data_IF_482985938193
#
_entry.id   IF_482985938193
#
_cell.length_a   1.000
_cell.length_b   1.000
_cell.length_c   1.000
_cell.angle_alpha   90.00
_cell.angle_beta   90.00
_cell.angle_gamma   90.00
#
_symmetry.space_group_name_H-M   'P 1'
#
loop_
_entity.id
_entity.type
_entity.pdbx_description
1 polymer ?
#
# COMPACT_ATOMS: atom_id res chain seq x y z
N UNK A 1 0.56 -0.40 18.53
CA UNK A 1 -0.28 -0.69 19.31
C UNK A 1 -1.05 -1.13 20.56
N UNK A 2 -1.69 -0.87 21.24
CA UNK A 2 -1.64 -1.38 22.85
C UNK A 2 -3.29 -2.03 22.51
N UNK A 3 -3.50 -3.12 23.40
CA UNK A 3 -4.90 -3.88 23.11
C UNK A 3 -5.00 -4.24 24.89
N UNK A 4 -5.41 -2.89 25.82
CA UNK A 4 -5.81 -3.03 27.03
C UNK A 4 -7.15 -3.38 27.16
N UNK A 5 -7.14 -4.26 28.17
CA UNK A 5 -8.45 -4.67 29.28
C UNK A 5 -8.71 -3.87 29.36
N UNK A 6 -10.12 -4.69 29.60
CA UNK A 6 -11.05 -3.63 30.87
C UNK A 6 -10.84 -3.56 32.19
N UNK A 7 -9.85 -4.58 32.36
CA UNK A 7 -9.25 -4.41 34.07
C UNK A 7 -7.65 -4.07 33.77
N UNK A 8 -6.97 -3.42 32.33
CA UNK A 8 -5.91 -3.00 32.99
C UNK A 8 -5.73 -1.89 33.55
N UNK A 9 -4.95 -1.43 34.11
CA UNK A 9 -4.76 -0.35 34.82
C UNK A 9 -4.06 1.21 34.07
N UNK A 10 -5.08 2.10 34.72
CA UNK A 10 -4.59 3.41 33.72
C UNK A 10 -3.35 4.01 33.86
N UNK A 11 -2.78 4.04 35.00
CA UNK A 11 -0.94 4.48 35.26
C UNK A 11 -0.35 3.71 34.46
N UNK A 12 -0.52 2.30 34.55
CA UNK A 12 0.85 1.42 33.86
C UNK A 12 0.18 1.74 32.31
N UNK A 13 -0.68 1.74 31.55
CA UNK A 13 -1.57 2.05 30.55
C UNK A 13 -0.86 3.06 29.83
N UNK A 14 -1.25 4.20 30.80
CA UNK A 14 -0.33 5.51 30.41
C UNK A 14 0.98 5.69 30.30
N UNK A 15 1.67 4.76 31.24
CA UNK A 15 2.87 4.47 31.38
C UNK A 15 4.09 3.75 29.97
N UNK A 16 3.33 2.70 29.59
CA UNK A 16 3.31 2.15 28.12
C UNK A 16 3.53 2.69 27.25
N UNK A 17 2.38 3.38 27.17
CA UNK A 17 2.10 4.65 26.29
C UNK A 17 2.90 5.71 26.18
N UNK A 18 3.25 6.37 27.34
CA UNK A 18 4.58 6.99 27.27
C UNK A 18 6.12 6.44 26.88
N UNK A 19 6.23 5.37 27.16
CA UNK A 19 7.61 5.03 26.70
C UNK A 19 7.42 4.69 24.78
N UNK A 20 6.47 3.70 24.41
CA UNK A 20 5.95 3.75 23.24
C UNK A 20 6.10 4.71 22.28
N UNK A 21 5.47 5.85 22.53
CA UNK A 21 5.52 7.41 22.04
C UNK A 21 6.91 7.76 21.95
N UNK A 22 7.59 7.62 23.17
CA UNK A 22 9.20 7.48 23.57
C UNK A 22 9.73 7.44 22.02
N UNK A 23 9.76 6.37 21.47
CA UNK A 23 10.35 5.54 20.37
C UNK A 23 9.71 6.07 18.94
N UNK A 24 9.05 7.23 19.21
CA UNK A 24 8.60 8.07 17.82
C UNK A 24 7.30 7.68 17.32
N UNK A 25 6.53 6.36 17.84
CA UNK A 25 5.40 5.33 17.52
C UNK A 25 4.20 6.44 17.78
N UNK A 26 3.66 6.31 16.59
CA UNK A 26 1.82 6.58 16.95
C UNK A 26 0.89 5.24 18.13
N UNK A 27 0.94 6.06 19.13
CA UNK A 27 0.29 4.64 19.61
C UNK A 27 -1.41 4.62 19.52
N UNK A 28 -1.67 3.96 18.71
CA UNK A 28 -3.08 3.16 18.52
C UNK A 28 -3.94 2.23 19.57
N UNK A 29 -4.97 2.74 19.99
CA UNK A 29 -5.22 1.62 21.61
C UNK A 29 -6.65 1.28 21.08
N UNK A 30 -6.79 -0.10 21.02
CA UNK A 30 -8.07 -1.05 20.80
C UNK A 30 -8.72 -2.23 21.70
N UNK A 31 -9.51 -2.87 21.57
CA UNK A 31 -9.67 -3.82 22.51
C UNK A 31 -8.97 -4.92 21.71
N UNK A 32 -9.02 -6.01 22.04
CA UNK A 32 -8.30 -7.34 21.76
C UNK A 32 -8.88 -8.06 20.74
N UNK A 33 -10.09 -8.12 20.58
CA UNK A 33 -10.73 -8.34 19.92
C UNK A 33 -10.83 -7.51 18.51
N UNK A 34 -10.71 -6.37 18.75
CA UNK A 34 -11.09 -5.21 17.39
C UNK A 34 -9.62 -5.42 16.67
N UNK A 35 -8.32 -5.68 17.24
CA UNK A 35 -7.32 -5.64 16.80
C UNK A 35 -6.99 -6.88 15.97
N UNK A 36 -7.22 -8.32 16.53
CA UNK A 36 -7.38 -9.20 15.77
C UNK A 36 -8.55 -9.28 14.16
N UNK A 37 -9.54 -8.88 14.81
CA UNK A 37 -10.56 -8.76 13.52
C UNK A 37 -9.52 -7.79 12.49
N UNK A 38 -9.26 -6.48 13.09
CA UNK A 38 -8.55 -5.50 11.62
C UNK A 38 -7.06 -5.89 11.07
N UNK A 39 -6.26 -6.79 11.64
CA UNK A 39 -5.12 -7.54 11.43
C UNK A 39 -5.36 -8.74 11.19
N UNK A 40 -6.34 -9.43 11.14
CA UNK A 40 -6.93 -10.04 10.27
C UNK A 40 -7.05 -10.03 8.98
N UNK A 41 -8.04 -8.88 8.53
CA UNK A 41 -8.06 -8.09 7.14
C UNK A 41 -6.90 -7.74 6.01
N UNK A 42 -5.83 -6.35 7.25
CA UNK A 42 -5.00 -6.21 6.68
C UNK A 42 -3.45 -6.31 6.97
N UNK A 43 -3.57 -7.64 7.43
CA UNK A 43 -1.89 -8.46 7.60
C UNK A 43 -2.32 -10.24 7.62
N UNK A 44 -2.93 -10.87 8.09
CA UNK A 44 -3.26 -11.99 7.84
C UNK A 44 -3.23 -12.82 6.56
N UNK A 45 -5.02 -12.51 5.91
CA UNK A 45 -5.60 -12.61 4.75
C UNK A 45 -4.50 -12.16 3.84
N UNK A 46 -4.25 -11.30 3.20
CA UNK A 46 -3.19 -10.99 2.64
C UNK A 46 -2.08 -11.76 2.12
N UNK A 47 -1.09 -12.04 3.31
CA UNK A 47 -0.07 -13.35 3.60
C UNK A 47 -0.47 -14.03 2.92
N UNK A 48 -2.23 -14.93 3.74
CA UNK A 48 -2.05 -16.39 2.97
C UNK A 48 -2.54 -16.42 1.52
N UNK A 49 -3.28 -15.14 0.97
CA UNK A 49 -3.77 -14.95 -0.13
C UNK A 49 -2.53 -14.72 -1.39
N UNK A 50 -0.91 -14.21 -0.87
CA UNK A 50 -0.10 -14.19 -1.55
C UNK A 50 0.52 -15.33 -1.53
N UNK A 51 0.73 -15.89 -0.27
CA UNK A 51 1.11 -17.49 -0.35
C UNK A 51 0.11 -18.40 -1.28
N UNK A 52 -0.97 -18.10 -1.68
CA UNK A 52 -1.90 -19.22 -2.23
C UNK A 52 -1.55 -18.45 -3.73
N UNK A 53 -1.62 -17.75 -4.15
CA UNK A 53 -1.64 -16.81 -5.18
C UNK A 53 -0.12 -17.49 -6.00
N UNK A 54 1.15 -17.69 -5.16
CA UNK A 54 2.38 -17.74 -5.55
C UNK A 54 2.45 -19.56 -5.65
N UNK A 55 1.59 -20.35 -4.76
CA UNK A 55 1.39 -21.35 -5.00
C UNK A 55 0.84 -21.67 -6.38
N UNK A 56 -0.34 -21.51 -7.04
CA UNK A 56 -0.91 -21.17 -7.88
C UNK A 56 -0.39 -21.21 -9.53
N UNK A 57 0.79 -20.23 -9.02
CA UNK A 57 1.85 -20.00 -10.33
C UNK A 57 3.01 -20.89 -10.23
N UNK A 58 3.44 -21.43 -9.19
CA UNK A 58 4.67 -22.53 -9.63
C UNK A 58 3.84 -24.12 -10.16
N UNK A 59 3.16 -23.88 -9.52
CA UNK A 59 2.06 -25.33 -9.93
C UNK A 59 1.83 -25.30 -11.43
N UNK A 60 1.33 -24.50 -12.40
CA UNK A 60 0.95 -23.64 -13.45
C UNK A 60 2.14 -23.93 -14.21
N UNK A 61 3.85 -23.45 -13.65
CA UNK A 61 4.81 -23.30 -14.12
C UNK A 61 5.72 -24.47 -14.47
N UNK A 62 5.32 -25.71 -14.21
CA UNK A 62 5.75 -27.30 -14.45
C UNK A 62 5.12 -27.43 -15.76
N UNK A 63 4.12 -26.99 -16.44
CA UNK A 63 3.46 -27.01 -17.41
C UNK A 63 3.96 -26.02 -18.38
N UNK A 64 4.53 -24.67 -17.78
CA UNK A 64 4.65 -23.50 -18.83
C UNK A 64 6.07 -22.99 -18.34
N UNK A 65 7.09 -23.07 -18.61
CA UNK A 65 8.35 -22.33 -18.14
C UNK A 65 8.47 -20.75 -18.50
N UNK A 66 7.72 -20.72 -19.30
CA UNK A 66 7.49 -18.96 -19.47
C UNK A 66 6.48 -18.12 -18.48
N UNK A 67 5.57 -19.19 -17.63
CA UNK A 67 5.20 -18.10 -16.88
C UNK A 67 6.09 -16.96 -15.60
N UNK A 68 7.08 -17.78 -15.44
CA UNK A 68 7.82 -17.66 -14.12
C UNK A 68 8.45 -16.59 -14.91
N UNK A 69 8.86 -16.59 -15.89
CA UNK A 69 9.53 -15.28 -16.66
C UNK A 69 8.79 -14.17 -17.09
N UNK A 70 7.24 -14.59 -17.25
CA UNK A 70 5.99 -13.13 -16.95
C UNK A 70 5.56 -13.12 -15.53
N UNK A 71 5.96 -13.74 -14.71
CA UNK A 71 5.64 -12.83 -13.11
C UNK A 71 6.83 -11.98 -13.13
N UNK A 72 6.71 -10.59 -13.73
CA UNK A 72 7.38 -9.89 -13.47
C UNK A 72 6.60 -8.49 -12.40
N UNK A 73 7.04 -7.78 -12.39
CA UNK A 73 6.16 -6.49 -11.67
C UNK A 73 5.34 -6.76 -10.71
N UNK A 74 4.08 -6.26 -11.13
CA UNK A 74 2.71 -6.29 -10.41
C UNK A 74 2.50 -7.81 -9.48
N UNK A 75 3.00 -8.60 -10.30
CA UNK A 75 2.74 -10.15 -9.59
C UNK A 75 3.92 -10.45 -8.47
N UNK A 76 4.87 -10.04 -8.33
CA UNK A 76 6.11 -9.92 -7.74
C UNK A 76 5.56 -8.73 -6.38
N UNK A 77 5.36 -7.66 -6.31
CA UNK A 77 4.84 -7.03 -5.86
C UNK A 77 3.92 -7.68 -4.64
N UNK A 78 2.52 -8.49 -5.26
CA UNK A 78 1.45 -8.85 -4.88
C UNK A 78 2.29 -9.75 -3.89
N UNK A 79 3.18 -11.09 -4.46
CA UNK A 79 3.55 -11.61 -3.88
C UNK A 79 4.61 -11.44 -3.32
N UNK A 80 5.40 -10.35 -2.98
CA UNK A 80 6.42 -10.02 -2.12
C UNK A 80 6.71 -10.70 -0.60
N UNK A 81 4.96 -10.76 -0.21
CA UNK A 81 4.75 -11.04 1.47
C UNK A 81 5.17 -12.98 1.42
N UNK A 82 4.71 -13.59 0.46
CA UNK A 82 4.74 -14.87 0.14
C UNK A 82 6.25 -15.54 1.18
N UNK A 83 7.09 -14.63 0.45
CA UNK A 83 8.54 -14.98 0.87
C UNK A 83 9.02 -14.79 2.06
N UNK A 84 7.87 -14.23 3.07
CA UNK A 84 7.81 -14.03 4.40
C UNK A 84 8.42 -15.65 5.24
N UNK A 85 9.43 -15.81 6.68
CA UNK A 85 9.61 -17.13 7.20
C UNK A 85 8.61 -17.45 7.84
N UNK A 86 7.99 -19.29 6.99
CA UNK A 86 6.98 -19.63 6.99
C UNK A 86 6.37 -20.02 8.85
N UNK A 87 7.39 -20.23 9.43
CA UNK A 87 7.56 -20.78 11.18
C UNK A 87 6.83 -20.34 12.34
N UNK A 88 6.50 -19.12 11.75
CA UNK A 88 5.41 -18.33 12.40
C UNK A 88 3.91 -18.22 12.42
N UNK A 89 3.56 -18.72 11.13
CA UNK A 89 2.13 -18.59 10.21
C UNK A 89 1.32 -19.44 11.11
N UNK A 90 2.02 -20.45 11.44
CA UNK A 90 0.95 -21.60 12.08
C UNK A 90 0.28 -21.04 13.07
N UNK A 91 1.02 -20.57 14.08
CA UNK A 91 0.57 -20.01 15.58
C UNK A 91 -0.24 -18.76 15.28
N UNK A 92 -0.20 -17.76 14.27
CA UNK A 92 -0.55 -16.86 14.04
C UNK A 92 -2.12 -16.91 13.59
N UNK A 93 -1.83 -18.11 12.71
CA UNK A 93 -3.38 -18.87 12.33
C UNK A 93 -4.24 -19.37 13.10
N UNK A 94 -3.60 -20.11 14.02
CA UNK A 94 -4.33 -20.74 15.30
C UNK A 94 -4.95 -19.63 15.89
N UNK A 95 -4.41 -18.66 16.57
CA UNK A 95 -4.30 -17.76 17.26
C UNK A 95 -5.84 -16.91 17.48
N UNK A 96 -5.46 -17.16 15.95
CA UNK A 96 -6.36 -15.88 15.47
C UNK A 96 -7.82 -16.42 14.29
N UNK A 97 -7.47 -17.72 14.38
CA UNK A 97 -8.13 -18.62 13.11
C UNK A 97 -9.84 -18.16 13.39
N UNK A 98 -10.63 -17.21 14.02
CA UNK A 98 -11.98 -17.63 13.47
C UNK A 98 -12.30 -16.07 12.53
N UNK A 99 -11.23 -15.11 13.11
CA UNK A 99 -11.62 -13.78 12.65
C UNK A 99 -11.20 -14.17 11.00
N UNK A 100 -9.73 -15.12 11.04
CA UNK A 100 -8.68 -14.92 9.51
C UNK A 100 -10.12 -16.00 8.31
N UNK A 101 -10.47 -16.64 8.97
CA UNK A 101 -11.49 -17.66 8.41
C UNK A 101 -12.58 -16.79 7.97
N UNK A 102 -13.35 -15.81 8.76
CA UNK A 102 -14.50 -14.72 8.45
C UNK A 102 -14.03 -14.27 7.44
N UNK A 103 -12.91 -13.75 7.45
CA UNK A 103 -12.21 -12.76 6.45
C UNK A 103 -11.82 -13.20 4.67
N UNK A 104 -11.17 -15.11 5.07
CA UNK A 104 -11.51 -15.51 3.58
C UNK A 104 -12.62 -15.65 3.29
N UNK A 105 -13.68 -15.91 4.15
CA UNK A 105 -15.15 -16.30 3.55
C UNK A 105 -15.40 -15.17 2.95
N UNK A 106 -15.38 -14.29 3.23
CA UNK A 106 -15.57 -12.68 2.40
C UNK A 106 -14.82 -11.79 1.19
N UNK A 107 -13.09 -12.90 1.55
CA UNK A 107 -12.64 -12.75 0.50
C UNK A 107 -12.92 -13.32 -0.78
N UNK A 108 -13.44 -14.57 -0.40
CA UNK A 108 -13.90 -16.07 -1.33
C UNK A 108 -15.27 -15.45 -2.11
N UNK A 109 -16.25 -14.74 -1.54
CA UNK A 109 -17.09 -14.66 -1.62
C UNK A 109 -16.87 -13.26 -3.02
N UNK A 110 -15.97 -12.15 -2.43
CA UNK A 110 -15.87 -11.38 -3.54
C UNK A 110 -15.07 -11.41 -4.63
N UNK A 111 -13.80 -12.55 -5.06
CA UNK A 111 -13.22 -13.28 -5.87
C UNK A 111 -14.58 -13.88 -6.69
N UNK A 112 -15.44 -14.65 -6.15
CA UNK A 112 -16.91 -15.12 -6.52
C UNK A 112 -17.04 -14.49 -7.89
N UNK A 113 -17.82 -13.07 -7.14
CA UNK A 113 -18.31 -12.28 -7.66
C UNK A 113 -18.10 -11.70 -8.76
N UNK A 114 -16.51 -11.51 -8.70
CA UNK A 114 -15.33 -10.93 -9.72
C UNK A 114 -15.43 -11.98 -11.00
N UNK A 115 -15.43 -13.38 -10.68
CA UNK A 115 -15.46 -14.38 -11.75
C UNK A 115 -16.29 -14.07 -12.29
N UNK A 116 -17.76 -13.82 -11.59
CA UNK A 116 -18.64 -14.11 -12.44
C UNK A 116 -18.96 -12.87 -13.94
N UNK A 117 -18.62 -11.53 -12.94
CA UNK A 117 -18.72 -10.59 -13.91
C UNK A 117 -17.68 -10.98 -14.71
N UNK A 118 -16.53 -11.11 -14.91
CA UNK A 118 -15.83 -12.01 -15.64
C UNK A 118 -16.51 -12.69 -16.57
N UNK A 119 -16.71 -13.47 -16.66
CA UNK A 119 -17.39 -14.81 -17.09
C UNK A 119 -18.61 -13.72 -17.57
N UNK A 120 -19.54 -13.60 -17.85
CA UNK A 120 -20.63 -12.68 -18.25
C UNK A 120 -20.26 -11.50 -19.13
N UNK A 121 -18.93 -11.45 -18.85
CA UNK A 121 -18.69 -10.22 -20.11
C UNK A 121 -19.00 -8.74 -19.65
N UNK A 122 -19.37 -8.59 -18.51
CA UNK A 122 -20.10 -7.26 -17.51
C UNK A 122 -19.05 -6.32 -17.70
N UNK A 123 -18.71 -5.46 -18.96
CA UNK A 123 -17.50 -4.30 -18.95
C UNK A 123 -17.93 -3.21 -17.85
N UNK A 124 -19.31 -3.07 -17.42
CA UNK A 124 -19.48 -1.65 -16.94
C UNK A 124 -19.30 -1.98 -15.21
N UNK A 125 -19.47 -3.63 -14.92
CA UNK A 125 -19.37 -3.59 -13.14
C UNK A 125 -18.41 -4.22 -13.14
N UNK A 126 -17.24 -4.26 -14.31
CA UNK A 126 -15.91 -4.59 -13.92
C UNK A 126 -15.33 -3.54 -13.78
N UNK A 127 -15.24 -1.73 -14.14
CA UNK A 127 -15.17 -0.99 -14.14
C UNK A 127 -15.17 -0.22 -13.28
N UNK A 128 -16.65 -1.07 -12.64
CA UNK A 128 -16.48 0.11 -11.52
C UNK A 128 -16.44 -0.63 -9.77
N UNK A 129 -15.98 -1.80 -9.89
CA UNK A 129 -14.85 -2.60 -9.09
C UNK A 129 -13.89 -2.02 -9.08
N UNK A 130 -12.88 -2.29 -10.41
CA UNK A 130 -11.65 -1.32 -10.45
C UNK A 130 -11.50 -0.01 -9.97
N UNK A 131 -12.47 0.48 -10.31
CA UNK A 131 -12.18 2.70 -9.72
C UNK A 131 -12.36 2.44 -8.32
N UNK A 132 -13.35 1.47 -7.45
CA UNK A 132 -13.49 1.49 -6.02
C UNK A 132 -12.55 1.16 -5.04
N UNK A 133 -11.83 0.05 -6.16
CA UNK A 133 -10.26 -0.52 -5.08
C UNK A 133 -9.59 0.53 -5.51
N UNK A 134 -9.38 1.24 -6.95
CA UNK A 134 -8.40 2.41 -6.86
C UNK A 134 -8.63 3.50 -5.87
N UNK A 135 -9.60 4.18 -6.15
CA UNK A 135 -9.73 4.83 -4.89
C UNK A 135 -9.30 5.07 -3.54
N UNK A 136 -10.23 3.70 -3.10
CA UNK A 136 -9.72 3.13 -2.12
C UNK A 136 -8.17 2.92 -1.40
N UNK A 137 -7.57 2.41 -2.11
CA UNK A 137 -6.01 2.32 -2.31
C UNK A 137 -5.52 4.11 -2.37
N UNK A 138 -5.88 5.03 -3.20
CA UNK A 138 -5.57 6.65 -3.11
C UNK A 138 -5.77 6.86 -1.85
N UNK A 139 -6.61 7.19 -1.13
CA UNK A 139 -6.87 7.57 0.15
C UNK A 139 -6.06 6.72 1.54
N UNK A 140 -5.28 5.48 1.08
CA UNK A 140 -4.75 5.44 2.29
C UNK A 140 -3.55 6.38 2.83
N UNK A 141 -3.44 6.59 4.29
CA UNK A 141 -2.71 7.47 4.51
C UNK A 141 -1.24 7.22 4.36
N UNK A 142 -0.11 8.37 3.67
CA UNK A 142 1.03 8.39 3.88
C UNK A 142 1.48 7.47 5.37
N UNK A 143 2.97 7.65 5.12
CA UNK A 143 2.87 7.04 6.48
C UNK A 143 3.55 7.82 7.35
N UNK A 144 3.61 9.03 7.03
CA UNK A 144 3.69 10.53 7.87
C UNK A 144 2.98 11.54 7.20
N UNK A 145 2.34 12.42 8.71
CA UNK A 145 1.24 13.27 7.59
C UNK A 145 -0.27 12.67 7.42
N UNK A 146 -1.25 13.43 8.34
CA UNK A 146 -2.56 13.37 7.76
C UNK A 146 -2.61 13.52 6.32
N UNK A 147 -3.58 12.73 5.41
CA UNK A 147 -3.30 13.04 3.98
C UNK A 147 -3.57 14.52 3.75
N UNK A 148 -4.56 15.20 4.27
CA UNK A 148 -4.75 16.55 4.17
C UNK A 148 -3.69 17.60 4.37
N UNK A 149 -2.71 17.21 4.40
CA UNK A 149 -1.38 17.81 4.99
C UNK A 149 -0.27 17.65 3.81
N UNK A 150 -0.94 16.79 2.98
CA UNK A 150 0.04 15.83 1.90
C UNK A 150 -0.22 16.03 0.58
N UNK A 151 1.26 16.87 -0.57
CA UNK A 151 0.67 16.55 -1.91
C UNK A 151 1.63 15.78 -2.81
N UNK A 152 0.68 15.14 -3.35
CA UNK A 152 1.54 14.24 -4.70
C UNK A 152 1.95 14.63 -5.76
N UNK A 153 3.41 14.40 -5.64
CA UNK A 153 3.99 14.92 -7.04
C UNK A 153 4.25 13.62 -8.72
N UNK A 154 3.64 13.61 -9.28
CA UNK A 154 4.08 12.43 -10.39
C UNK A 154 5.00 13.23 -11.60
N UNK A 155 5.62 12.57 -11.84
CA UNK A 155 7.14 13.35 -12.36
C UNK A 155 7.42 12.11 -13.03
N UNK A 156 7.53 12.27 -14.79
CA UNK A 156 7.20 11.29 -15.49
C UNK A 156 9.05 11.19 -15.79
N UNK A 157 9.57 10.05 -15.93
CA UNK A 157 11.35 10.17 -15.54
C UNK A 157 11.86 9.19 -16.68
N UNK A 158 12.42 9.33 -17.87
CA UNK A 158 13.12 8.14 -18.86
C UNK A 158 14.18 7.66 -17.91
N UNK A 159 14.20 6.17 -17.88
CA UNK A 159 14.97 5.17 -17.31
C UNK A 159 16.38 5.27 -17.84
N UNK A 160 17.31 6.02 -16.67
CA UNK A 160 18.39 6.84 -17.12
C UNK A 160 19.51 7.04 -16.04
N UNK A 161 20.95 6.81 -15.96
CA UNK A 161 21.29 7.03 -14.54
C UNK A 161 20.92 8.75 -14.25
N UNK A 162 21.11 8.77 -13.23
CA UNK A 162 21.17 9.80 -12.61
C UNK A 162 19.29 10.96 -12.41
N UNK A 163 18.39 10.10 -12.88
CA UNK A 163 17.25 10.57 -12.94
C UNK A 163 16.53 10.60 -11.42
N UNK A 164 16.49 10.04 -10.32
CA UNK A 164 16.22 10.08 -9.48
C UNK A 164 16.92 10.99 -8.31
N UNK A 165 18.46 10.56 -8.59
CA UNK A 165 19.14 11.92 -8.10
C UNK A 165 19.25 13.50 -8.41
N UNK A 166 18.48 13.64 -9.55
CA UNK A 166 18.32 14.51 -10.22
C UNK A 166 17.39 15.53 -9.22
N UNK A 167 15.87 14.56 -8.99
CA UNK A 167 14.69 14.81 -8.27
C UNK A 167 14.75 15.20 -6.98
N UNK A 168 15.69 14.22 -6.30
CA UNK A 168 16.14 14.19 -4.90
C UNK A 168 16.69 15.53 -4.40
N UNK A 169 17.74 15.43 -5.38
CA UNK A 169 18.72 16.72 -5.17
C UNK A 169 18.03 18.32 -5.17
N UNK A 170 16.79 18.04 -6.10
CA UNK A 170 16.57 19.46 -6.53
C UNK A 170 15.48 19.90 -4.99
N UNK A 171 14.91 18.53 -4.11
CA UNK A 171 14.13 18.73 -3.48
C UNK A 171 14.75 19.41 -2.38
N UNK A 172 16.25 18.37 -2.08
CA UNK A 172 17.28 19.18 -0.91
C UNK A 172 17.25 20.36 -1.38
N UNK A 173 17.88 20.64 -2.60
CA UNK A 173 18.39 22.41 -2.34
C UNK A 173 17.04 23.58 -2.22
N UNK A 174 15.60 22.77 -2.50
CA UNK A 174 15.04 23.89 -1.97
C UNK A 174 14.31 23.57 -0.60
N UNK A 175 15.13 22.68 0.26
CA UNK A 175 14.77 22.67 1.61
C UNK A 175 13.56 22.05 1.72
N UNK A 176 12.83 20.85 0.77
CA UNK A 176 11.69 20.19 0.86
C UNK A 176 11.82 18.78 1.48
N UNK A 177 11.29 18.59 2.07
CA UNK A 177 11.35 17.04 2.72
C UNK A 177 10.30 16.24 2.07
N UNK A 178 10.80 14.75 1.84
CA UNK A 178 9.94 13.88 0.87
C UNK A 178 9.97 12.75 1.76
N UNK A 179 8.27 12.70 1.79
CA UNK A 179 7.51 11.70 3.07
C UNK A 179 7.95 10.28 2.69
N UNK A 180 7.33 10.08 1.33
CA UNK A 180 7.32 9.33 0.96
C UNK A 180 7.95 9.16 -0.84
N UNK A 181 8.70 8.02 -1.65
CA UNK A 181 9.37 7.38 -2.47
C UNK A 181 8.93 6.65 -3.44
N UNK A 182 7.80 6.50 -4.60
CA UNK A 182 7.31 5.07 -5.34
C UNK A 182 7.57 5.77 -6.46
N UNK A 183 8.08 4.42 -7.07
CA UNK A 183 8.61 4.63 -8.64
C UNK A 183 7.40 3.73 -9.24
N UNK A 184 6.53 3.91 -10.45
CA UNK A 184 5.48 3.14 -10.83
C UNK A 184 6.02 3.23 -12.04
N UNK A 185 5.68 2.06 -12.65
CA UNK A 185 6.56 1.54 -14.04
C UNK A 185 5.08 1.43 -15.32
N UNK A 186 5.94 2.23 -16.83
CA UNK A 186 4.62 2.24 -17.69
C UNK A 186 4.07 0.45 -18.45
N UNK A 187 3.41 0.33 -18.47
CA UNK A 187 3.27 -1.04 -19.32
C UNK A 187 4.03 -1.06 -20.48
N UNK A 188 3.57 0.62 -20.93
CA UNK A 188 3.81 0.66 -22.14
C UNK A 188 4.87 1.47 -23.07
N UNK A 189 6.00 1.62 -22.37
CA UNK A 189 6.88 2.52 -22.78
C UNK A 189 8.24 2.29 -21.93
N UNK A 190 9.14 3.22 -22.12
CA UNK A 190 10.61 3.07 -21.52
C UNK A 190 10.71 4.40 -20.51
N UNK A 191 9.56 4.86 -19.92
CA UNK A 191 8.89 5.97 -19.28
C UNK A 191 8.56 5.24 -18.01
N UNK A 192 9.14 5.46 -16.85
CA UNK A 192 8.95 5.48 -15.33
C UNK A 192 8.03 6.80 -15.05
N UNK A 193 7.30 6.56 -14.07
CA UNK A 193 6.94 7.77 -12.97
C UNK A 193 7.43 7.64 -11.63
N UNK A 194 7.85 8.40 -11.42
CA UNK A 194 7.97 8.75 -9.84
C UNK A 194 7.09 9.77 -9.45
N UNK A 195 7.07 9.22 -8.26
CA UNK A 195 5.90 9.88 -7.22
C UNK A 195 6.04 10.11 -5.70
N UNK A 196 6.38 11.22 -5.88
CA UNK A 196 6.78 11.53 -4.34
C UNK A 196 5.68 12.00 -3.63
N UNK A 197 5.80 11.90 -2.65
CA UNK A 197 4.60 12.58 -1.47
C UNK A 197 5.46 13.88 -0.35
N UNK A 198 4.88 15.03 -0.47
CA UNK A 198 5.81 15.71 0.04
C UNK A 198 4.45 16.76 1.67
N UNK A 199 4.94 17.28 2.19
CA UNK A 199 4.04 18.05 2.91
C UNK A 199 3.32 19.36 1.73
N UNK A 200 1.90 19.37 2.09
CA UNK A 200 1.10 20.42 0.77
C UNK A 200 1.53 21.98 0.74
N UNK A 201 2.20 22.14 1.78
CA UNK A 201 2.50 23.38 1.84
C UNK A 201 3.89 23.63 0.89
N UNK A 202 4.68 22.52 0.68
CA UNK A 202 6.05 22.61 0.26
C UNK A 202 5.65 22.22 -1.84
N UNK A 203 4.61 21.47 -1.47
CA UNK A 203 3.71 20.60 -3.14
C UNK A 203 4.28 21.90 -3.99
N UNK A 204 3.66 22.93 -4.21
CA UNK A 204 3.48 23.86 -5.22
C UNK A 204 5.34 24.46 -5.36
N UNK A 205 6.38 24.54 -4.23
CA UNK A 205 7.75 24.82 -4.48
C UNK A 205 8.40 23.87 -5.26
N UNK A 206 8.40 22.74 -4.52
CA UNK A 206 9.13 21.53 -5.01
C UNK A 206 8.68 21.26 -6.97
N UNK A 207 7.51 21.12 -7.19
CA UNK A 207 6.64 21.21 -8.49
C UNK A 207 7.07 22.36 -9.72
N UNK A 208 7.35 23.33 -8.87
CA UNK A 208 8.27 24.73 -9.83
C UNK A 208 9.33 24.59 -9.79
N UNK A 209 9.94 23.80 -9.02
CA UNK A 209 11.84 23.82 -8.91
C UNK A 209 12.47 22.96 -9.93
N UNK A 210 11.44 21.67 -9.74
CA UNK A 210 11.33 20.65 -11.04
C UNK A 210 10.84 20.94 -12.31
N UNK A 211 9.90 21.63 -12.85
CA UNK A 211 9.96 22.26 -13.80
C UNK A 211 10.82 23.16 -14.31
N UNK A 212 11.52 23.90 -14.16
CA UNK A 212 12.32 24.72 -14.01
C UNK A 212 13.67 24.09 -14.40
N UNK A 213 13.95 22.84 -13.89
CA UNK A 213 15.28 22.10 -14.46
C UNK A 213 14.66 20.94 -15.32
N UNK A 214 13.54 21.23 -16.01
CA UNK A 214 13.29 20.36 -16.90
C UNK A 214 11.64 19.19 -17.15
N UNK A 215 11.63 19.06 -15.52
CA UNK A 215 10.96 17.82 -15.39
C UNK A 215 9.19 18.58 -15.13
N UNK A 216 8.67 17.55 -16.03
CA UNK A 216 7.18 17.47 -16.31
C UNK A 216 6.40 17.18 -15.13
N UNK A 217 6.72 17.81 -13.84
CA UNK A 217 6.22 17.41 -12.38
C UNK A 217 4.33 17.90 -12.47
N UNK A 218 3.44 16.82 -12.37
CA UNK A 218 2.06 17.20 -12.34
C UNK A 218 1.77 17.52 -10.79
N UNK A 219 1.38 18.37 -10.43
CA UNK A 219 1.04 18.22 -8.32
C UNK A 219 -0.52 17.73 -8.28
N UNK A 220 -0.74 17.53 -6.89
CA UNK A 220 -1.98 16.49 -6.88
C UNK A 220 -2.33 16.76 -4.90
N UNK A 221 -3.74 17.34 -5.31
CA UNK A 221 -3.86 17.63 -3.49
C UNK A 221 -4.63 16.63 -3.36
N UNK A 222 -4.34 15.76 -2.18
CA UNK A 222 -4.87 14.14 -1.50
C UNK A 222 -6.13 14.34 -0.70
N UNK A 223 -6.84 15.96 -0.60
CA UNK A 223 -7.88 16.64 -0.02
C UNK A 223 -9.18 15.85 -1.61
N UNK A 224 -9.88 14.78 -0.45
CA UNK A 224 -11.08 13.97 -1.12
C UNK A 224 -11.87 14.77 -2.11
N UNK A 225 -11.47 16.00 -2.50
CA UNK A 225 -12.82 16.69 -3.18
C UNK A 225 -12.16 16.74 -4.76
N UNK A 226 -12.93 16.11 -5.44
CA UNK A 226 -12.45 16.31 -6.57
C UNK A 226 -13.86 17.56 -7.16
N UNK A 227 -12.55 18.19 -7.71
CA UNK A 227 -12.98 19.59 -8.86
C UNK A 227 -13.64 18.81 -9.94
N UNK A 228 -15.62 19.08 -9.68
CA UNK A 228 -16.56 19.09 -10.71
C UNK A 228 -16.20 18.72 -12.44
#
# INVERSE_FOLDING_TARGET
MLTPLETSDDETLATIRGIVSGFGAEVVSLPPSQHDSMVAIVSHVPHLTAASLMGLADERSSEHRSLMRLAAGGFRDMTRIAASHPGIWPDICNENRDAIVSELDQLVATLSSVRSIVADGDRDALVAILERARSARLALPARFARAEDLAELRIPVADQKGALAGITMIATELDVSIADIEIAHSVEGDEGVVILLVEAENGQRLRDGLTDRGYKAVLRSLDGSEDR
#
